data_IF_622105254731
#
_entry.id   IF_622105254731
#
_cell.length_a   1.000
_cell.length_b   1.000
_cell.length_c   1.000
_cell.angle_alpha   90.00
_cell.angle_beta   90.00
_cell.angle_gamma   90.00
#
_symmetry.space_group_name_H-M   'P 1'
#
loop_
_entity.id
_entity.type
_entity.pdbx_description
1 polymer ?
#
# COMPACT_ATOMS: atom_id res chain seq x y z
N UNK A 1 24.13 -18.98 21.82
CA UNK A 1 23.54 -18.44 19.65
C UNK A 1 21.91 -18.04 20.30
N UNK A 2 22.45 -16.55 19.42
CA UNK A 2 20.74 -16.34 20.09
C UNK A 2 19.77 -16.25 19.16
N UNK A 3 18.60 -16.57 19.48
CA UNK A 3 17.33 -17.38 18.32
C UNK A 3 16.94 -16.51 17.75
N UNK A 4 16.76 -17.03 16.64
CA UNK A 4 16.27 -15.91 15.44
C UNK A 4 14.87 -15.77 15.27
N UNK A 5 13.98 -14.72 15.37
CA UNK A 5 12.40 -14.83 14.91
C UNK A 5 12.30 -14.00 13.92
N UNK A 6 11.70 -14.68 12.73
CA UNK A 6 11.17 -13.88 11.47
C UNK A 6 9.95 -13.59 11.86
N UNK A 7 10.01 -12.08 11.51
CA UNK A 7 8.42 -11.24 11.41
C UNK A 7 8.24 -11.22 9.93
N UNK A 8 6.62 -11.34 9.69
CA UNK A 8 6.41 -11.11 8.54
C UNK A 8 6.92 -9.25 7.80
N UNK A 9 7.32 -9.42 6.75
CA UNK A 9 8.00 -8.51 5.69
C UNK A 9 6.15 -8.14 5.23
N UNK A 10 5.85 -6.58 4.65
CA UNK A 10 5.19 -6.11 4.21
C UNK A 10 5.36 -5.13 3.19
N UNK A 11 5.28 -4.66 1.64
CA UNK A 11 5.30 -3.74 1.15
C UNK A 11 4.09 -2.80 1.12
N UNK A 12 4.32 -1.21 1.24
CA UNK A 12 3.12 -0.85 1.19
C UNK A 12 3.61 -0.07 0.14
N UNK A 13 4.13 -0.04 -1.02
CA UNK A 13 4.71 0.31 -2.27
C UNK A 13 5.51 1.19 -1.98
N UNK A 14 5.98 1.46 -3.42
CA UNK A 14 7.53 2.59 -3.91
C UNK A 14 7.17 3.57 -4.21
N UNK A 15 8.25 4.48 -4.61
CA UNK A 15 8.35 5.27 -5.85
C UNK A 15 9.66 4.92 -6.98
N UNK A 16 9.59 4.25 -7.47
CA UNK A 16 10.67 3.79 -7.97
C UNK A 16 11.19 5.10 -9.10
N UNK A 17 12.46 5.58 -9.18
CA UNK A 17 13.02 6.58 -10.26
C UNK A 17 12.56 6.12 -11.45
N UNK A 18 12.44 6.98 -12.66
CA UNK A 18 12.36 6.76 -13.83
C UNK A 18 13.32 6.20 -14.45
N UNK A 19 12.87 5.22 -15.34
CA UNK A 19 14.32 4.49 -15.91
C UNK A 19 15.15 4.75 -17.00
N UNK A 20 16.04 4.63 -16.92
CA UNK A 20 17.05 5.28 -17.71
C UNK A 20 17.13 4.07 -18.84
N UNK A 21 17.51 4.67 -19.78
CA UNK A 21 17.36 4.44 -21.18
C UNK A 21 17.84 2.85 -21.48
N UNK A 22 19.02 2.37 -20.99
CA UNK A 22 19.33 0.88 -21.02
C UNK A 22 18.10 0.29 -20.28
N UNK A 23 17.97 0.36 -19.36
CA UNK A 23 16.89 -0.65 -18.97
C UNK A 23 15.37 -0.63 -19.22
N UNK A 24 14.98 0.26 -19.97
CA UNK A 24 13.93 0.21 -20.90
C UNK A 24 14.09 -0.31 -21.95
N UNK A 25 15.14 -0.30 -23.02
CA UNK A 25 15.91 -1.23 -23.83
C UNK A 25 15.49 -2.83 -23.29
N UNK A 26 16.84 -3.12 -22.42
CA UNK A 26 16.43 -4.47 -21.96
C UNK A 26 14.62 -5.09 -21.51
N UNK A 27 14.16 -4.21 -20.87
CA UNK A 27 12.67 -4.36 -20.54
C UNK A 27 11.96 -4.66 -22.08
N UNK A 28 12.05 -3.60 -22.83
CA UNK A 28 11.30 -4.04 -24.21
C UNK A 28 11.54 -4.87 -25.03
N UNK A 29 12.53 -5.40 -25.17
CA UNK A 29 13.32 -6.37 -25.68
C UNK A 29 12.83 -7.73 -24.97
N UNK A 30 12.67 -8.01 -24.01
CA UNK A 30 12.25 -9.14 -23.04
C UNK A 30 10.21 -9.08 -23.05
N UNK A 31 9.95 -8.41 -23.09
CA UNK A 31 8.12 -7.95 -23.30
C UNK A 31 7.70 -7.77 -25.05
N UNK A 32 8.84 -7.78 -25.78
CA UNK A 32 8.15 -8.07 -27.15
C UNK A 32 6.63 -7.97 -27.10
N UNK A 33 5.67 -7.28 -28.33
CA UNK A 33 4.33 -7.39 -28.74
C UNK A 33 3.26 -6.85 -27.32
N UNK A 34 4.08 -6.50 -26.29
CA UNK A 34 3.33 -6.31 -25.19
C UNK A 34 3.43 -4.34 -25.16
N UNK A 35 2.39 -3.52 -25.29
CA UNK A 35 1.95 -2.35 -24.93
C UNK A 35 2.62 -1.81 -23.58
N UNK A 36 3.32 -1.30 -23.16
CA UNK A 36 3.57 -0.53 -22.20
C UNK A 36 4.40 0.81 -21.67
N UNK A 37 3.59 1.79 -21.42
CA UNK A 37 4.78 2.79 -20.72
C UNK A 37 5.41 3.08 -19.59
N UNK A 38 6.33 3.98 -19.33
CA UNK A 38 6.72 4.40 -18.34
C UNK A 38 6.39 3.86 -16.68
N UNK A 39 4.97 4.14 -16.58
CA UNK A 39 3.97 4.05 -15.36
C UNK A 39 4.31 2.11 -15.52
N UNK A 40 3.89 1.39 -16.38
CA UNK A 40 3.96 -0.02 -16.38
C UNK A 40 5.35 -0.59 -16.22
N UNK A 41 6.61 0.35 -17.13
CA UNK A 41 7.97 0.12 -16.27
C UNK A 41 8.26 0.08 -14.75
N UNK A 42 7.87 1.11 -14.19
CA UNK A 42 7.75 1.57 -12.82
C UNK A 42 7.27 0.46 -11.74
N UNK A 43 6.31 0.09 -11.99
CA UNK A 43 5.43 -1.04 -11.96
C UNK A 43 6.35 -2.51 -11.65
N UNK A 44 6.58 -2.58 -12.74
CA UNK A 44 7.77 -3.97 -13.36
C UNK A 44 9.01 -3.79 -12.18
N UNK A 45 9.63 -2.65 -12.12
CA UNK A 45 10.52 -2.30 -11.17
C UNK A 45 10.75 -2.89 -9.84
N UNK A 46 9.28 -2.00 -9.54
CA UNK A 46 9.14 -1.94 -8.11
C UNK A 46 8.80 -3.61 -7.77
N UNK A 47 8.16 -4.09 -8.74
CA UNK A 47 7.75 -5.93 -8.44
C UNK A 47 8.98 -6.79 -8.34
N UNK A 48 10.03 -6.58 -9.19
CA UNK A 48 11.03 -7.27 -9.00
C UNK A 48 12.48 -7.05 -8.22
N UNK A 49 12.42 -5.89 -7.66
CA UNK A 49 13.06 -5.35 -6.43
C UNK A 49 12.00 -6.17 -5.21
N UNK A 50 11.42 -6.32 -4.94
CA UNK A 50 10.75 -6.79 -4.24
C UNK A 50 10.43 -8.10 -3.77
N UNK A 51 10.66 -8.31 -5.17
CA UNK A 51 10.69 -10.44 -5.03
C UNK A 51 12.23 -10.49 -5.22
N UNK A 52 12.86 -9.57 -5.58
CA UNK A 52 14.46 -10.16 -5.28
C UNK A 52 14.76 -10.08 -3.99
N UNK A 53 14.12 -9.41 -3.20
CA UNK A 53 14.42 -9.44 -1.61
C UNK A 53 13.62 -10.38 -1.20
N UNK A 54 12.81 -11.03 -1.21
CA UNK A 54 11.90 -11.65 -0.61
C UNK A 54 10.97 -11.34 0.23
N UNK A 55 10.54 -10.13 -0.45
CA UNK A 55 9.47 -9.53 0.40
C UNK A 55 8.30 -10.61 0.93
N UNK A 56 7.49 -11.07 1.79
CA UNK A 56 6.47 -12.11 2.06
C UNK A 56 4.93 -11.51 1.99
N UNK A 57 5.14 -10.17 1.60
CA UNK A 57 3.43 -9.81 1.30
C UNK A 57 3.87 -8.53 0.67
N UNK A 58 4.35 -9.08 -0.96
CA UNK A 58 4.74 -7.70 -1.73
C UNK A 58 3.04 -6.89 -2.78
N UNK A 59 3.52 -5.51 -2.35
CA UNK A 59 2.51 -4.39 -2.58
C UNK A 59 3.20 -3.66 -3.76
N UNK A 60 2.71 -3.96 -4.82
CA UNK A 60 3.00 -3.23 -6.51
C UNK A 60 2.27 -1.82 -6.74
N UNK A 61 2.87 -0.59 -6.91
CA UNK A 61 2.06 0.66 -7.34
C UNK A 61 3.01 1.53 -5.83
N UNK A 62 2.37 2.68 -5.58
CA UNK A 62 2.61 3.94 -5.19
C UNK A 62 1.89 5.21 -5.56
N UNK A 63 2.32 6.76 -5.43
CA UNK A 63 1.47 7.64 -5.40
C UNK A 63 2.00 8.34 -7.27
N UNK A 64 3.51 7.73 -8.18
CA UNK A 64 3.42 7.21 -9.37
C UNK A 64 2.24 6.78 -10.01
N UNK A 65 1.02 5.89 -9.71
CA UNK A 65 0.25 5.33 -10.06
C UNK A 65 -0.89 5.90 -10.27
N UNK A 66 -1.28 7.40 -9.31
CA UNK A 66 -2.16 8.06 -9.71
C UNK A 66 -2.89 8.48 -10.99
N UNK A 67 -2.17 8.87 -12.18
CA UNK A 67 -2.68 8.61 -13.69
C UNK A 67 -3.69 7.44 -13.81
N UNK A 68 -3.19 6.62 -13.70
CA UNK A 68 -3.80 5.69 -13.91
C UNK A 68 -5.06 4.81 -13.61
N UNK A 69 -5.12 5.41 -11.79
CA UNK A 69 -5.99 5.74 -11.33
C UNK A 69 -7.31 6.51 -11.73
N UNK A 70 -6.51 7.76 -11.80
CA UNK A 70 -7.44 8.99 -12.34
C UNK A 70 -8.04 8.56 -13.89
N UNK A 71 -7.34 7.86 -14.36
CA UNK A 71 -8.25 7.34 -15.76
C UNK A 71 -9.27 6.36 -15.98
N UNK A 72 -8.47 5.18 -14.61
CA UNK A 72 -9.47 4.24 -14.06
C UNK A 72 -10.92 4.65 -13.41
N UNK A 73 -10.55 5.62 -13.09
CA UNK A 73 -11.81 6.14 -11.93
C UNK A 73 -12.17 7.87 -11.88
N UNK A 74 -12.80 8.08 -12.34
CA UNK A 74 -13.27 9.50 -12.33
C UNK A 74 -14.67 9.97 -11.79
N UNK A 75 -14.85 10.98 -11.43
CA UNK A 75 -16.38 11.61 -11.81
C UNK A 75 -16.91 12.32 -12.40
N UNK A 76 -18.16 12.50 -12.72
CA UNK A 76 -18.67 13.37 -13.92
C UNK A 76 -20.29 13.81 -13.04
N UNK A 77 -20.44 15.16 -13.38
CA UNK A 77 -21.01 15.95 -12.26
C UNK A 77 -22.66 15.59 -12.97
N UNK A 78 -22.72 14.89 -14.10
CA UNK A 78 -24.31 14.53 -14.45
C UNK A 78 -24.30 13.09 -14.47
N UNK A 79 -23.37 12.31 -14.80
CA UNK A 79 -23.21 10.48 -14.79
C UNK A 79 -22.89 10.20 -13.36
N UNK A 80 -22.30 10.96 -12.71
CA UNK A 80 -21.92 10.39 -11.09
C UNK A 80 -20.56 9.58 -11.33
N UNK A 81 -19.93 8.20 -10.89
CA UNK A 81 -18.88 7.94 -10.97
C UNK A 81 -18.72 6.88 -12.16
N UNK A 82 -17.73 7.43 -13.12
CA UNK A 82 -17.27 6.46 -14.25
C UNK A 82 -16.15 5.51 -13.84
N UNK A 83 -16.17 4.07 -13.78
CA UNK A 83 -14.89 3.13 -14.32
C UNK A 83 -14.77 2.77 -15.61
N UNK A 84 -13.09 2.91 -15.84
CA UNK A 84 -12.58 2.30 -17.01
C UNK A 84 -11.01 1.78 -16.78
N UNK A 85 -11.49 -0.01 -15.98
CA UNK A 85 -10.75 -0.37 -15.53
C UNK A 85 -9.96 -1.38 -16.31
N UNK A 86 -9.99 -1.29 -17.96
CA UNK A 86 -9.41 -2.41 -18.72
C UNK A 86 -7.43 -2.28 -18.35
N UNK A 87 -7.07 -0.74 -18.77
CA UNK A 87 -5.97 -0.26 -18.05
C UNK A 87 -5.03 -0.64 -17.33
N UNK A 88 -5.62 -0.75 -16.08
CA UNK A 88 -4.66 -1.19 -14.79
C UNK A 88 -5.32 -2.45 -14.73
N UNK A 89 -6.10 -3.37 -15.12
CA UNK A 89 -5.85 -4.38 -15.28
C UNK A 89 -4.56 -5.25 -16.04
N UNK A 90 -4.39 -4.53 -17.02
CA UNK A 90 -3.54 -4.69 -18.02
C UNK A 90 -2.10 -4.79 -17.57
N UNK A 91 -2.01 -3.55 -16.84
CA UNK A 91 -0.92 -3.08 -16.16
C UNK A 91 -0.48 -4.76 -14.61
N UNK A 92 -1.33 -4.66 -13.46
CA UNK A 92 -1.51 -5.71 -12.80
C UNK A 92 -1.34 -7.03 -13.50
N UNK A 93 -2.07 -7.55 -15.03
CA UNK A 93 -2.13 -9.13 -15.05
C UNK A 93 -0.56 -9.47 -15.71
N UNK A 94 0.28 -8.46 -16.08
CA UNK A 94 1.58 -8.73 -16.27
C UNK A 94 1.95 -9.15 -15.29
N UNK A 95 2.27 -8.49 -14.07
CA UNK A 95 3.09 -9.12 -12.92
C UNK A 95 2.24 -10.44 -12.53
N UNK A 96 1.11 -10.61 -12.55
CA UNK A 96 0.71 -11.81 -11.73
C UNK A 96 0.47 -13.10 -12.69
N UNK A 97 1.44 -13.44 -13.58
CA UNK A 97 1.78 -14.12 -14.36
C UNK A 97 2.55 -15.20 -13.61
N UNK A 98 3.05 -14.69 -12.60
CA UNK A 98 4.25 -15.64 -12.35
C UNK A 98 3.88 -16.36 -11.23
N UNK A 99 2.58 -16.45 -10.51
CA UNK A 99 1.91 -17.19 -9.59
C UNK A 99 2.52 -16.61 -7.82
N UNK A 100 3.06 -15.55 -8.01
CA UNK A 100 3.08 -14.70 -6.67
C UNK A 100 2.02 -13.32 -6.32
N UNK A 101 1.25 -13.90 -5.41
CA UNK A 101 0.89 -12.63 -4.67
C UNK A 101 0.82 -11.54 -4.66
N UNK A 102 0.40 -10.56 -5.23
CA UNK A 102 0.64 -9.18 -5.14
C UNK A 102 -0.78 -8.37 -4.78
N UNK A 103 -0.10 -7.19 -3.99
CA UNK A 103 -1.33 -6.53 -3.78
C UNK A 103 -0.95 -5.02 -4.30
N UNK A 104 -2.25 -4.45 -4.76
CA UNK A 104 -2.26 -3.23 -5.61
C UNK A 104 -2.28 -2.24 -4.14
N UNK A 105 -1.21 -0.65 -4.80
CA UNK A 105 -0.95 -0.24 -3.79
C UNK A 105 -1.52 1.49 -4.75
N UNK A 106 -2.46 1.99 -3.82
CA UNK A 106 -3.23 3.15 -4.41
C UNK A 106 -3.40 3.93 -3.15
N UNK A 107 -3.35 5.71 -4.07
CA UNK A 107 -3.87 6.47 -2.64
C UNK A 107 -5.63 6.54 -3.20
N UNK A 108 -6.11 7.38 -1.92
CA UNK A 108 -7.44 7.17 -1.95
C UNK A 108 -8.54 7.47 -2.66
N UNK A 109 -9.71 7.70 -2.80
CA UNK A 109 -10.37 8.73 -3.93
C UNK A 109 -10.51 9.99 -3.24
N UNK A 110 -10.23 10.50 -2.60
CA UNK A 110 -9.95 12.32 -1.91
C UNK A 110 -8.63 12.56 -1.97
N UNK A 111 -7.92 11.82 -2.80
CA UNK A 111 -6.64 12.85 -3.43
C UNK A 111 -6.87 12.64 -5.12
N UNK A 112 -7.85 12.25 -5.56
CA UNK A 112 -8.67 12.42 -6.94
C UNK A 112 -8.58 13.81 -7.63
N UNK A 113 -7.90 14.24 -8.69
CA UNK A 113 -8.54 15.37 -9.45
C UNK A 113 -10.14 15.64 -9.68
N UNK A 114 -10.98 14.50 -9.74
CA UNK A 114 -11.95 14.58 -10.22
C UNK A 114 -13.08 14.35 -8.75
N UNK A 115 -12.20 13.85 -7.77
CA UNK A 115 -13.36 13.40 -6.96
C UNK A 115 -14.03 14.70 -6.39
N UNK A 116 -15.31 14.34 -5.84
CA UNK A 116 -16.42 14.98 -5.28
C UNK A 116 -15.97 15.50 -3.90
N UNK A 117 -16.15 16.78 -3.59
CA UNK A 117 -15.83 17.38 -2.42
C UNK A 117 -16.15 16.30 -1.18
N UNK A 118 -15.67 15.80 -0.22
CA UNK A 118 -15.74 15.11 0.86
C UNK A 118 -17.14 15.60 1.67
N UNK A 119 -17.68 17.30 1.39
CA UNK A 119 -18.80 17.47 2.08
C UNK A 119 -19.83 17.23 1.32
N UNK A 120 -19.73 16.54 -0.06
CA UNK A 120 -20.95 16.07 -0.40
C UNK A 120 -21.47 14.61 -0.08
N UNK A 121 -21.02 14.73 0.99
CA UNK A 121 -20.95 12.92 1.53
C UNK A 121 -21.62 12.01 0.80
N UNK A 122 -22.44 12.49 -0.02
CA UNK A 122 -23.30 11.26 -1.14
C UNK A 122 -22.50 11.13 -1.83
N UNK A 123 -22.15 12.11 -2.92
CA UNK A 123 -21.28 11.79 -4.11
C UNK A 123 -19.87 11.14 -4.08
N UNK A 124 -19.19 11.81 -2.58
CA UNK A 124 -18.04 11.05 -1.53
C UNK A 124 -18.08 9.52 -1.74
N UNK A 125 -19.59 9.14 -1.14
CA UNK A 125 -19.50 7.74 -0.63
C UNK A 125 -19.94 7.32 -2.25
N UNK A 126 -20.73 7.32 -3.26
CA UNK A 126 -20.45 6.85 -4.56
C UNK A 126 -18.97 6.61 -5.19
N UNK A 127 -18.07 7.61 -4.87
CA UNK A 127 -16.72 7.43 -5.64
C UNK A 127 -16.11 6.38 -4.85
N UNK A 128 -16.36 6.48 -3.66
CA UNK A 128 -15.76 5.46 -2.78
C UNK A 128 -16.12 4.19 -2.89
N UNK A 129 -17.76 4.00 -3.11
CA UNK A 129 -17.60 2.63 -3.70
C UNK A 129 -17.87 2.18 -5.05
N UNK A 130 -17.62 3.25 -5.92
CA UNK A 130 -16.90 2.89 -7.59
C UNK A 130 -15.11 2.75 -7.11
N UNK A 131 -14.53 3.24 -6.23
CA UNK A 131 -13.76 3.20 -6.20
C UNK A 131 -13.17 1.02 -5.28
N UNK A 132 -14.11 0.75 -4.50
CA UNK A 132 -14.34 -0.19 -4.21
C UNK A 132 -14.70 -1.51 -5.23
N UNK A 133 -15.42 -0.91 -6.18
CA UNK A 133 -15.75 -1.70 -7.53
C UNK A 133 -14.24 -2.02 -8.11
N UNK A 134 -13.70 -0.73 -8.49
CA UNK A 134 -12.14 -1.33 -9.24
C UNK A 134 -11.25 -1.99 -8.11
N UNK A 135 -11.13 -1.87 -6.95
CA UNK A 135 -10.49 -2.66 -6.53
C UNK A 135 -10.83 -4.21 -6.41
N UNK A 136 -12.44 -4.05 -6.21
CA UNK A 136 -13.28 -5.89 -6.63
C UNK A 136 -12.17 -6.80 -8.32
N UNK A 137 -12.69 -5.53 -9.39
CA UNK A 137 -12.26 -6.27 -10.16
C UNK A 137 -10.68 -5.97 -10.57
N UNK A 138 -10.02 -5.56 -9.62
CA UNK A 138 -8.61 -5.98 -9.44
C UNK A 138 -8.21 -7.39 -9.05
N UNK A 139 -9.21 -7.64 -8.30
CA UNK A 139 -9.24 -8.85 -6.84
C UNK A 139 -9.51 -10.44 -8.28
N UNK A 140 -10.51 -9.86 -9.17
CA UNK A 140 -11.22 -11.32 -9.62
C UNK A 140 -9.87 -11.47 -11.33
N UNK A 141 -9.32 -10.34 -11.65
CA UNK A 141 -7.86 -10.61 -11.86
C UNK A 141 -6.61 -10.92 -11.36
N UNK A 142 -6.80 -11.06 -10.19
CA UNK A 142 -5.12 -11.85 -9.36
C UNK A 142 -4.60 -10.88 -8.56
N UNK A 143 -5.11 -10.19 -8.04
CA UNK A 143 -4.34 -9.21 -7.00
C UNK A 143 -5.51 -10.01 -5.58
N UNK A 144 -4.57 -9.95 -4.96
CA UNK A 144 -4.82 -10.44 -3.61
C UNK A 144 -5.38 -9.82 -2.24
N UNK A 145 -4.92 -8.57 -2.61
CA UNK A 145 -5.63 -7.12 -1.81
C UNK A 145 -5.10 -5.90 -1.50
N UNK A 146 -5.03 -5.37 -1.47
CA UNK A 146 -4.93 -3.75 -1.61
C UNK A 146 -4.52 -2.74 -0.37
N UNK A 147 -3.41 -1.86 -0.80
CA UNK A 147 -2.37 -1.11 -0.08
C UNK A 147 -3.22 0.10 -0.25
N UNK A 148 -4.21 1.37 0.57
CA UNK A 148 -4.77 2.33 0.40
C UNK A 148 -3.47 3.06 1.14
N UNK A 149 -3.64 4.78 0.13
CA UNK A 149 -2.38 5.73 1.56
C UNK A 149 -3.54 6.69 1.47
N UNK A 150 -3.54 6.72 2.95
CA UNK A 150 -4.53 8.03 3.37
C UNK A 150 -3.61 9.37 3.22
N UNK A 151 -4.18 10.33 3.07
CA UNK A 151 -3.63 11.74 2.97
C UNK A 151 -4.13 12.60 4.51
N UNK A 152 -5.33 12.88 4.17
CA UNK A 152 -6.17 12.95 5.28
C UNK A 152 -7.42 12.34 5.76
N UNK A 153 -7.50 11.34 6.56
CA UNK A 153 -8.12 10.69 6.47
C UNK A 153 -9.66 10.85 7.13
N UNK A 154 -10.77 10.85 6.78
CA UNK A 154 -11.81 11.35 6.90
C UNK A 154 -12.84 10.15 7.73
N UNK A 155 -14.10 10.20 8.43
CA UNK A 155 -14.34 8.92 8.97
C UNK A 155 -15.45 8.25 8.11
N UNK A 156 -16.07 8.91 6.77
CA UNK A 156 -16.65 8.31 5.35
C UNK A 156 -15.76 7.85 5.21
N UNK A 157 -14.49 7.87 4.87
CA UNK A 157 -13.60 7.51 3.56
C UNK A 157 -13.47 6.15 4.10
N UNK A 158 -12.67 6.07 5.72
CA UNK A 158 -12.07 5.35 6.60
C UNK A 158 -13.48 4.60 6.54
N UNK A 159 -14.13 4.17 6.62
CA UNK A 159 -15.51 3.37 6.81
C UNK A 159 -15.91 2.62 5.89
N UNK A 160 -15.88 3.22 4.45
CA UNK A 160 -15.73 2.87 2.96
C UNK A 160 -14.80 1.95 2.79
N UNK A 161 -13.52 2.53 3.14
CA UNK A 161 -12.50 1.81 2.73
C UNK A 161 -11.78 0.54 3.81
N UNK A 162 -12.34 0.44 4.52
CA UNK A 162 -11.30 -0.97 5.31
C UNK A 162 -12.43 -1.80 5.49
N UNK A 163 -11.27 -3.13 5.42
CA UNK A 163 -11.92 -4.38 5.19
C UNK A 163 -10.81 -5.45 5.03
N UNK A 164 -11.62 -6.52 4.95
CA UNK A 164 -10.39 -7.58 5.06
C UNK A 164 -9.61 -7.61 3.94
N UNK A 165 -9.07 -6.83 2.59
CA UNK A 165 -8.88 -7.38 1.87
C UNK A 165 -8.18 -5.95 1.85
N UNK A 166 -8.26 -4.59 2.68
CA UNK A 166 -8.04 -3.48 2.00
C UNK A 166 -7.12 -3.40 3.10
N UNK A 167 -5.89 -2.53 2.95
CA UNK A 167 -4.58 -1.36 4.41
C UNK A 167 -4.37 -0.40 4.24
N UNK A 168 -5.20 0.23 5.10
CA UNK A 168 -5.52 1.32 4.92
C UNK A 168 -3.56 1.80 5.51
N UNK A 169 -3.42 3.02 5.15
CA UNK A 169 -1.81 3.89 5.80
C UNK A 169 -2.20 5.25 5.19
N UNK A 170 -1.56 5.86 6.67
CA UNK A 170 -0.92 7.40 6.74
C UNK A 170 0.32 7.47 7.02
N UNK A 171 0.56 8.23 5.90
CA UNK A 171 2.23 8.32 5.63
C UNK A 171 2.58 9.42 7.21
N UNK A 172 1.74 10.31 7.36
CA UNK A 172 2.11 11.35 8.58
C UNK A 172 1.45 11.52 9.76
N UNK A 173 0.61 10.23 10.54
CA UNK A 173 -0.32 10.45 11.48
C UNK A 173 -0.20 11.38 12.07
N UNK A 174 -0.98 11.78 12.86
CA UNK A 174 -1.72 12.70 14.34
C UNK A 174 -2.01 11.62 15.46
N UNK A 175 -2.17 12.08 16.55
CA UNK A 175 -2.48 11.40 17.28
C UNK A 175 -4.22 11.28 17.08
N UNK A 176 -5.07 12.52 17.10
CA UNK A 176 -6.70 12.58 16.18
C UNK A 176 -6.92 11.49 15.19
N UNK A 177 -6.11 11.48 14.16
CA UNK A 177 -6.44 10.87 12.82
C UNK A 177 -6.18 9.23 13.21
N UNK A 178 -5.38 8.98 14.35
CA UNK A 178 -4.93 7.62 15.09
C UNK A 178 -6.36 6.81 15.67
N UNK A 179 -6.91 7.91 16.42
CA UNK A 179 -7.93 7.72 17.54
C UNK A 179 -9.22 7.66 16.45
N UNK A 180 -9.20 8.29 15.01
CA UNK A 180 -10.37 7.89 14.67
C UNK A 180 -10.29 6.78 13.49
N UNK A 181 -9.13 6.52 13.21
CA UNK A 181 -8.79 5.57 12.05
C UNK A 181 -9.00 4.31 13.54
N UNK A 182 -8.72 3.74 14.53
CA UNK A 182 -9.37 2.85 15.11
C UNK A 182 -10.49 2.50 15.81
N UNK A 183 -11.69 3.44 15.79
CA UNK A 183 -12.86 3.56 15.60
C UNK A 183 -13.24 2.29 14.58
N UNK A 184 -12.63 2.36 13.28
CA UNK A 184 -12.61 1.60 12.48
C UNK A 184 -11.82 0.62 11.73
N UNK A 185 -10.54 0.42 12.55
CA UNK A 185 -9.68 -0.58 12.06
C UNK A 185 -8.81 -1.21 13.85
N UNK A 186 -8.82 -2.30 13.45
CA UNK A 186 -7.84 -2.89 14.64
C UNK A 186 -6.35 -3.31 14.31
N UNK A 187 -5.92 -3.17 12.89
CA UNK A 187 -4.79 -3.29 11.81
C UNK A 187 -4.10 -1.91 11.96
N UNK A 188 -3.07 -1.95 12.80
CA UNK A 188 -2.49 -0.55 13.15
C UNK A 188 -1.20 -0.44 11.67
N UNK A 189 -1.13 0.62 10.84
CA UNK A 189 0.78 0.54 10.58
C UNK A 189 0.85 1.93 10.97
N UNK A 190 2.44 2.04 11.73
CA UNK A 190 3.15 3.32 11.64
C UNK A 190 3.62 3.43 11.48
N UNK A 191 4.55 5.05 11.42
CA UNK A 191 5.82 4.85 11.20
C UNK A 191 7.13 5.04 11.77
N UNK A 192 7.75 4.28 12.24
CA UNK A 192 8.83 4.07 13.02
C UNK A 192 9.34 5.39 14.05
N UNK A 193 9.08 6.74 13.57
CA UNK A 193 9.35 8.13 14.30
C UNK A 193 8.28 8.06 14.84
N UNK A 194 7.12 7.42 14.90
CA UNK A 194 5.72 7.85 15.63
C UNK A 194 5.07 6.75 16.57
N UNK A 195 6.32 6.03 17.07
CA UNK A 195 5.65 5.22 17.92
C UNK A 195 5.48 5.58 19.07
N UNK A 196 5.52 6.53 19.37
CA UNK A 196 5.52 7.53 20.81
C UNK A 196 4.00 7.90 20.76
N UNK A 197 3.43 7.64 19.79
CA UNK A 197 1.65 7.98 19.77
C UNK A 197 0.71 6.68 20.14
N UNK A 198 1.86 5.31 20.43
CA UNK A 198 1.44 4.31 20.54
C UNK A 198 0.95 4.45 22.69
N UNK A 199 1.87 5.17 23.14
CA UNK A 199 1.60 5.29 24.94
C UNK A 199 0.24 5.61 25.16
N UNK A 200 -0.64 7.04 24.67
CA UNK A 200 -1.96 6.54 25.07
C UNK A 200 -2.86 5.53 24.07
N UNK A 201 -2.77 5.31 23.07
CA UNK A 201 -3.75 3.93 22.10
C UNK A 201 -3.94 2.58 22.37
N UNK A 202 -2.63 2.31 23.15
CA UNK A 202 -2.87 0.48 23.76
C UNK A 202 -3.85 1.01 24.76
N UNK A 203 -4.11 1.32 25.27
CA UNK A 203 -4.51 1.51 26.42
C UNK A 203 -6.21 1.49 26.38
N UNK A 204 -6.27 2.34 25.43
CA UNK A 204 -7.81 2.86 24.75
C UNK A 204 -8.34 2.24 23.80
N UNK A 205 -7.89 1.73 22.89
CA UNK A 205 -8.16 0.60 21.86
C UNK A 205 -7.48 -0.61 21.76
N UNK A 206 -8.54 -1.12 21.19
CA UNK A 206 -8.13 -2.43 20.79
C UNK A 206 -7.73 -2.98 19.79
N UNK A 207 -6.11 -3.25 20.03
CA UNK A 207 -5.29 -3.02 18.22
C UNK A 207 -4.97 -4.64 18.49
N UNK A 208 -4.98 -5.02 16.78
CA UNK A 208 -4.74 -6.37 16.67
C UNK A 208 -3.83 -6.74 16.15
N UNK A 209 -3.40 -5.64 15.42
CA UNK A 209 -1.83 -6.00 14.72
C UNK A 209 -1.33 -4.67 14.89
N UNK A 210 -0.16 -4.65 14.68
CA UNK A 210 0.62 -3.35 14.58
C UNK A 210 1.61 -3.76 13.82
N UNK A 211 2.14 -3.12 12.73
CA UNK A 211 2.78 -2.78 11.73
C UNK A 211 3.60 -1.68 11.55
N UNK A 212 4.90 -1.70 11.62
CA UNK A 212 6.15 -0.55 11.93
C UNK A 212 6.67 -0.45 10.05
N UNK A 213 6.03 0.80 9.70
CA UNK A 213 7.21 1.11 8.63
C UNK A 213 8.06 1.67 8.82
N UNK A 214 9.19 1.25 8.01
CA UNK A 214 10.46 1.69 7.97
C UNK A 214 11.31 1.39 9.13
N UNK A 215 10.69 0.71 10.37
CA UNK A 215 11.62 0.42 11.10
C UNK A 215 12.77 -0.57 11.42
N UNK A 216 13.59 -0.28 12.17
CA UNK A 216 14.83 -0.49 12.54
C UNK A 216 14.90 -2.01 13.76
N UNK A 217 16.09 -2.41 14.15
CA UNK A 217 15.43 -3.76 15.15
C UNK A 217 15.15 -3.28 16.36
N UNK A 218 16.07 -1.74 16.79
CA UNK A 218 15.69 -1.61 17.66
C UNK A 218 13.94 -0.83 18.13
N UNK A 219 13.65 -0.19 16.65
CA UNK A 219 11.87 0.20 16.81
C UNK A 219 11.49 -1.03 17.33
N UNK A 220 11.79 -2.28 16.49
CA UNK A 220 10.55 -3.16 17.08
C UNK A 220 11.06 -3.73 18.36
N UNK A 221 12.56 -3.85 18.47
CA UNK A 221 12.29 -4.31 19.90
C UNK A 221 11.75 -3.60 21.11
N UNK A 222 11.76 -2.02 21.09
CA UNK A 222 10.38 -1.07 21.72
C UNK A 222 9.28 -1.91 21.53
N UNK A 223 8.83 -1.93 20.47
CA UNK A 223 7.71 -2.13 20.05
C UNK A 223 7.10 -4.22 21.03
N UNK A 224 8.19 -4.48 21.16
CA UNK A 224 8.03 -5.76 21.55
C UNK A 224 7.46 -5.73 23.55
N UNK A 225 7.53 -4.61 23.77
CA UNK A 225 7.12 -4.36 25.07
C UNK A 225 5.58 -3.73 24.75
N UNK A 226 4.60 -3.83 23.85
CA UNK A 226 3.48 -3.67 23.80
C UNK A 226 2.87 -4.69 23.15
N UNK A 227 2.90 -5.54 22.59
CA UNK A 227 2.35 -6.82 21.32
C UNK A 227 3.34 -7.72 21.68
N UNK A 228 3.12 -9.16 21.33
CA UNK A 228 3.88 -9.57 20.72
C UNK A 228 3.96 -9.89 19.42
N UNK A 229 4.87 -10.95 19.47
CA UNK A 229 5.73 -10.95 17.86
C UNK A 229 4.78 -12.04 16.91
N UNK A 230 3.94 -12.29 17.24
CA UNK A 230 2.72 -12.80 16.25
C UNK A 230 1.58 -11.38 15.60
N UNK A 231 1.54 -10.42 16.64
CA UNK A 231 1.22 -9.08 16.46
C UNK A 231 1.63 -7.88 15.83
N UNK A 232 2.62 -8.67 15.34
CA UNK A 232 3.67 -7.61 14.96
C UNK A 232 4.35 -7.70 13.52
N UNK A 233 4.63 -6.67 12.73
CA UNK A 233 4.77 -6.66 11.33
C UNK A 233 6.21 -6.22 11.15
N UNK A 234 6.36 -5.88 9.77
CA UNK A 234 7.62 -5.41 9.45
C UNK A 234 6.78 -4.52 8.28
N UNK A 235 6.99 -3.39 7.71
CA UNK A 235 6.40 -3.23 6.57
C UNK A 235 7.74 -1.86 5.85
N UNK A 236 7.68 -1.56 4.50
CA UNK A 236 8.54 -0.78 3.99
C UNK A 236 7.76 -0.24 2.84
N UNK A 237 8.02 1.46 3.21
CA UNK A 237 7.40 1.97 1.75
C UNK A 237 9.07 2.81 0.83
N UNK A 238 9.10 1.98 0.06
CA UNK A 238 10.56 2.86 -0.62
C UNK A 238 10.79 3.69 -1.70
N UNK A 239 11.30 4.64 -1.46
CA UNK A 239 11.19 5.68 -2.40
C UNK A 239 13.20 6.00 -2.85
N UNK A 240 12.96 5.90 -4.51
CA UNK A 240 14.53 5.69 -5.31
C UNK A 240 15.16 4.22 -5.45
N UNK A 241 16.12 4.18 -4.62
CA UNK A 241 16.96 3.02 -4.75
C UNK A 241 16.24 1.87 -4.14
N UNK A 242 15.43 0.97 -4.97
CA UNK A 242 14.47 -0.11 -4.18
C UNK A 242 15.29 -1.22 -3.75
N UNK A 243 16.18 -1.30 -4.53
CA UNK A 243 17.07 -2.70 -4.02
C UNK A 243 17.19 -2.63 -2.59
N UNK A 244 17.84 -1.38 -2.14
CA UNK A 244 19.00 -1.25 -1.45
C UNK A 244 18.11 -1.51 0.31
N UNK A 245 16.31 -0.50 -0.88
CA UNK A 245 15.83 -0.41 0.79
C UNK A 245 14.75 -1.59 1.03
N UNK A 246 14.13 -2.51 0.09
CA UNK A 246 13.53 -3.90 0.41
C UNK A 246 14.84 -4.39 0.89
N UNK A 247 16.20 -4.67 0.87
CA UNK A 247 16.93 -5.59 1.32
C UNK A 247 16.88 -5.58 2.90
N UNK A 248 17.03 -3.65 3.34
CA UNK A 248 17.26 -3.21 4.35
C UNK A 248 15.58 -3.78 5.43
N UNK A 249 14.73 -3.47 4.42
CA UNK A 249 13.72 -3.80 5.62
C UNK A 249 13.60 -5.10 5.44
N UNK A 250 13.84 -6.43 4.43
CA UNK A 250 13.68 -7.52 5.40
C UNK A 250 14.92 -8.40 6.10
N UNK A 251 15.55 -7.62 5.93
CA UNK A 251 17.11 -7.86 7.14
C UNK A 251 16.00 -7.36 8.26
N UNK A 252 15.93 -6.45 8.16
CA UNK A 252 14.96 -5.85 9.72
C UNK A 252 13.62 -6.49 10.48
N UNK A 253 13.18 -7.04 9.59
CA UNK A 253 12.35 -8.48 9.62
C UNK A 253 12.56 -9.34 10.63
N UNK A 254 14.12 -9.98 10.61
CA UNK A 254 15.12 -10.71 11.60
C UNK A 254 15.12 -10.23 12.85
N UNK A 255 14.75 -10.57 14.00
CA UNK A 255 15.10 -10.34 15.48
C UNK A 255 15.83 -11.27 15.97
N UNK A 256 16.92 -10.94 16.83
CA UNK A 256 18.02 -11.64 17.28
C UNK A 256 17.49 -11.67 19.17
N UNK A 257 16.72 -12.75 19.34
CA UNK A 257 16.68 -12.72 21.06
C UNK A 257 17.68 -13.27 21.23
#
# INVERSE_FOLDING_TARGET
>A
MSKKYPLKSISLGSEPDIPVISDLKDLISRHRGIEADLITFQMYRSYSAQKDAKIDEMGVGGRYLRPRIEKALSWDEEMGPLVESNEIVRDYSMLTKHEVSIRSVHESPSVLSSSPAPENEDAFAEICHSFNHLLRTLRDNRITGHVIHLTCPLPLEIELLVGPKNVLYIHDPTSDMLEEFLEYSRDLILPADKISLMDDLIDQYQIRTITLCNASERDISGMMQYVDSDHLKVAGYCIGSEDECWKKIKGSAVISL
#
